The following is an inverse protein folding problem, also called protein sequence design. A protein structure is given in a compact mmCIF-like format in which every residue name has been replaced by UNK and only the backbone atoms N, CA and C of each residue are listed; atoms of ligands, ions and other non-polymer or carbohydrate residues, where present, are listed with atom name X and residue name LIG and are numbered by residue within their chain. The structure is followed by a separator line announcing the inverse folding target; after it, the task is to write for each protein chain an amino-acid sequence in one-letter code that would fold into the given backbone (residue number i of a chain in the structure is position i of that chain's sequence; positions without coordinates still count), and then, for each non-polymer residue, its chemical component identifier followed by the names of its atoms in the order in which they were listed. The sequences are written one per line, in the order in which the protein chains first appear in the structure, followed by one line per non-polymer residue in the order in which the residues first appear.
data_IF_609739732852
#
_entry.id   IF_609739732852
#
_cell.length_a   1.000
_cell.length_b   1.000
_cell.length_c   1.000
_cell.angle_alpha   90.00
_cell.angle_beta   90.00
_cell.angle_gamma   90.00
#
_symmetry.space_group_name_H-M   'P 1'
#
loop_
_entity.id
_entity.type
_entity.pdbx_description
1 polymer ?
#
# COMPACT_ATOMS: atom_id res chain seq x y z
N UNK A 1 15.29 -7.38 16.76
CA UNK A 1 14.13 -7.63 16.14
C UNK A 1 14.35 -7.40 14.90
N UNK A 2 14.39 -8.47 13.55
CA UNK A 2 14.72 -7.88 12.14
C UNK A 2 13.30 -7.48 11.93
N UNK A 3 12.53 -6.17 12.04
CA UNK A 3 11.41 -5.55 11.38
C UNK A 3 10.86 -6.07 10.17
N UNK A 4 11.83 -6.12 8.96
CA UNK A 4 11.87 -6.49 7.62
C UNK A 4 11.57 -7.98 7.32
N UNK A 5 11.83 -8.91 8.01
CA UNK A 5 10.79 -10.30 7.92
C UNK A 5 10.13 -10.38 8.47
N UNK A 6 8.93 -11.29 8.16
CA UNK A 6 8.16 -12.56 8.99
C UNK A 6 9.36 -13.63 10.45
N UNK A 7 8.73 -13.68 11.36
CA UNK A 7 9.70 -14.94 11.70
C UNK A 7 8.98 -16.16 11.16
N UNK A 8 9.67 -17.10 11.42
CA UNK A 8 9.81 -18.73 10.95
C UNK A 8 7.75 -19.01 11.17
N UNK A 9 7.22 -18.93 12.51
CA UNK A 9 6.09 -18.85 13.04
C UNK A 9 4.87 -18.47 11.57
N UNK A 10 5.21 -16.83 11.84
CA UNK A 10 4.33 -16.14 11.18
C UNK A 10 4.38 -16.28 9.28
N UNK A 11 5.54 -16.55 8.71
CA UNK A 11 5.63 -17.13 7.67
C UNK A 11 4.93 -18.78 7.63
N UNK A 12 5.19 -20.02 8.46
CA UNK A 12 4.30 -21.07 8.32
C UNK A 12 2.96 -20.57 8.76
N UNK A 13 2.29 -19.44 9.13
CA UNK A 13 0.35 -19.13 9.18
C UNK A 13 0.85 -18.32 8.05
N UNK A 14 1.38 -18.01 7.16
CA UNK A 14 0.81 -17.43 6.24
C UNK A 14 0.82 -18.51 4.66
N UNK A 15 1.59 -19.46 4.64
CA UNK A 15 1.66 -20.57 4.24
C UNK A 15 0.11 -21.83 4.20
N UNK A 16 -0.02 -21.45 5.52
CA UNK A 16 -1.16 -22.30 5.68
C UNK A 16 -2.59 -21.61 5.18
N UNK A 17 -2.31 -20.56 5.16
CA UNK A 17 -3.65 -19.45 5.63
C UNK A 17 -4.22 -18.81 4.85
N UNK A 18 -3.09 -18.14 3.50
CA UNK A 18 -3.14 -16.87 2.68
C UNK A 18 -3.28 -17.48 1.30
N UNK A 19 -4.20 -17.06 0.60
CA UNK A 19 -4.97 -16.86 -0.56
C UNK A 19 -3.57 -16.92 -1.37
N UNK A 20 -3.13 -17.83 -2.78
CA UNK A 20 -2.49 -17.65 -3.24
C UNK A 20 -2.56 -17.75 -4.67
N UNK A 21 -1.44 -16.71 -5.62
CA UNK A 21 -1.12 -16.31 -7.03
C UNK A 21 -2.63 -15.79 -7.36
N UNK A 22 -2.65 -14.49 -6.66
CA UNK A 22 -3.69 -13.48 -6.55
C UNK A 22 -2.88 -12.24 -7.43
N UNK A 23 -4.04 -11.32 -7.41
CA UNK A 23 -3.48 -10.10 -8.11
C UNK A 23 -3.81 -8.83 -7.46
N UNK A 24 -4.09 -8.69 -5.99
CA UNK A 24 -3.72 -7.98 -5.27
C UNK A 24 -3.45 -8.75 -3.93
N UNK A 25 -2.53 -8.43 -3.30
CA UNK A 25 -2.70 -8.61 -1.89
C UNK A 25 -2.34 -7.43 -0.80
N UNK A 26 -3.25 -7.40 0.28
CA UNK A 26 -3.42 -6.41 0.96
C UNK A 26 -2.96 -6.80 2.16
N UNK A 27 -2.30 -6.12 2.81
CA UNK A 27 -1.53 -5.78 4.43
C UNK A 27 -1.64 -4.64 4.92
N UNK A 28 -2.41 -4.78 6.78
CA UNK A 28 -2.50 -3.88 7.54
C UNK A 28 -1.50 -3.89 8.13
N UNK A 29 -0.25 -3.23 8.08
CA UNK A 29 0.40 -2.67 9.62
C UNK A 29 0.50 -1.47 10.59
N UNK A 30 1.05 -1.79 11.63
CA UNK A 30 0.74 -0.83 12.67
C UNK A 30 2.16 0.15 12.69
N UNK A 31 2.82 -0.55 11.86
CA UNK A 31 4.05 0.68 11.70
C UNK A 31 4.62 1.48 12.66
N UNK A 32 4.49 3.09 12.94
CA UNK A 32 4.59 3.31 14.30
C UNK A 32 3.10 4.37 14.57
N UNK A 33 2.06 3.55 14.53
CA UNK A 33 0.96 4.07 15.02
C UNK A 33 -0.24 2.75 15.21
N UNK A 34 -0.25 1.98 15.61
CA UNK A 34 -1.24 1.21 16.42
C UNK A 34 -2.88 1.65 16.07
N UNK A 35 -2.90 3.16 16.69
CA UNK A 35 -3.71 3.91 16.79
C UNK A 35 -4.70 4.22 15.17
N UNK A 36 -3.28 4.64 14.22
CA UNK A 36 -3.95 5.23 13.07
C UNK A 36 -4.37 3.91 12.40
N UNK A 37 -3.49 2.35 12.18
CA UNK A 37 -3.73 1.20 11.86
C UNK A 37 -5.38 0.74 12.21
N UNK A 38 -5.39 0.40 13.64
CA UNK A 38 -6.96 0.73 14.23
C UNK A 38 -8.07 0.98 13.97
N UNK A 39 -7.84 2.32 13.76
CA UNK A 39 -9.15 3.33 13.30
C UNK A 39 -8.87 3.34 11.56
N UNK A 40 -8.16 4.46 11.04
CA UNK A 40 -8.56 4.45 9.10
C UNK A 40 -7.98 3.53 8.48
N UNK A 41 -6.83 2.48 9.21
CA UNK A 41 -6.11 2.00 8.46
C UNK A 41 -7.20 0.36 8.11
N UNK A 42 -8.14 0.11 9.31
CA UNK A 42 -9.10 -0.60 8.59
C UNK A 42 -10.26 -0.65 8.08
N UNK A 43 -10.71 0.51 7.97
CA UNK A 43 -11.96 1.24 6.79
C UNK A 43 -11.24 1.12 5.58
N UNK A 44 -9.75 1.65 5.39
CA UNK A 44 -8.98 1.56 4.37
C UNK A 44 -8.96 0.64 3.98
N UNK A 45 -8.36 -0.52 4.28
CA UNK A 45 -8.49 -2.45 4.59
C UNK A 45 -9.34 -2.31 3.47
N UNK A 46 -11.01 -2.45 4.47
CA UNK A 46 -12.29 -2.40 3.84
C UNK A 46 -12.76 -2.06 2.40
N UNK A 47 -12.17 -0.95 2.10
CA UNK A 47 -12.89 0.10 1.09
C UNK A 47 -11.70 0.01 0.24
N UNK A 48 -10.39 -0.53 0.09
CA UNK A 48 -9.37 -0.85 -0.97
C UNK A 48 -10.12 -2.33 -1.59
N UNK A 49 -10.32 -3.18 -0.50
CA UNK A 49 -10.46 -4.78 -1.02
C UNK A 49 -11.88 -4.70 -1.88
N UNK A 50 -12.86 -4.15 -1.23
CA UNK A 50 -14.04 -3.82 -1.91
C UNK A 50 -13.77 -2.64 -3.34
N UNK A 51 -13.00 -1.91 -3.66
CA UNK A 51 -12.87 -1.38 -5.01
C UNK A 51 -12.16 -1.97 -5.76
N UNK A 52 -11.35 -3.34 -5.31
CA UNK A 52 -10.24 -4.05 -6.07
C UNK A 52 -11.38 -5.42 -6.82
N UNK A 53 -11.97 -5.64 -5.73
CA UNK A 53 -13.11 -6.92 -6.18
C UNK A 53 -14.07 -6.76 -6.73
N UNK A 54 -14.56 -4.88 -7.09
CA UNK A 54 -15.31 -4.56 -7.83
C UNK A 54 -15.09 -4.59 -9.52
N UNK A 55 -13.37 -4.46 -9.86
CA UNK A 55 -12.76 -4.16 -10.87
C UNK A 55 -12.46 -6.04 -11.41
N UNK A 56 -13.19 -6.73 -10.61
CA UNK A 56 -12.80 -8.24 -10.79
C UNK A 56 -10.97 -9.00 -10.86
N UNK A 57 -10.84 -7.99 -9.93
CA UNK A 57 -9.56 -8.19 -9.53
C UNK A 57 -9.35 -9.60 -8.10
N UNK A 58 -8.48 -10.51 -8.16
CA UNK A 58 -8.84 -11.19 -7.36
C UNK A 58 -7.79 -10.82 -5.75
N UNK A 59 -8.50 -10.39 -4.99
CA UNK A 59 -8.36 -10.14 -3.55
C UNK A 59 -7.54 -11.16 -2.44
N UNK A 60 -6.17 -11.15 -2.45
CA UNK A 60 -5.77 -12.45 -1.61
C UNK A 60 -6.26 -11.80 0.08
N UNK A 61 -5.99 -13.18 1.03
CA UNK A 61 -6.33 -13.04 2.31
C UNK A 61 -5.67 -11.71 2.76
N UNK A 62 -6.41 -11.24 3.74
CA UNK A 62 -5.91 -9.91 3.99
C UNK A 62 -4.51 -10.00 5.24
N UNK A 63 -3.42 -9.47 5.04
CA UNK A 63 -2.55 -9.80 6.50
C UNK A 63 -2.41 -8.88 7.23
N UNK A 64 -2.84 -9.12 8.88
CA UNK A 64 -2.83 -7.44 9.64
C UNK A 64 -1.38 -8.68 10.14
N UNK A 65 0.19 -7.09 10.24
CA UNK A 65 1.65 -7.36 10.61
C UNK A 65 1.83 -6.59 11.78
N UNK A 66 1.82 -7.26 12.87
CA UNK A 66 2.87 -6.03 13.55
C UNK A 66 4.17 -5.78 13.72
N UNK A 67 4.62 -4.02 14.41
CA UNK A 67 6.34 -4.26 14.10
C UNK A 67 6.43 -3.91 12.85
N UNK A 68 5.51 -3.93 11.43
CA UNK A 68 6.12 -3.90 10.61
C UNK A 68 6.48 -2.76 9.71
N UNK A 69 7.66 -2.84 8.83
CA UNK A 69 8.51 -1.96 7.55
C UNK A 69 7.57 -2.27 6.49
N UNK A 70 8.21 -1.28 5.90
CA UNK A 70 7.57 -1.13 4.34
C UNK A 70 7.81 -2.76 3.51
N UNK A 71 9.33 -2.32 3.58
CA UNK A 71 10.00 -4.02 3.44
C UNK A 71 8.93 -5.37 3.46
N UNK A 72 8.18 -5.53 4.48
CA UNK A 72 7.80 -6.31 5.18
C UNK A 72 6.58 -6.89 3.83
N UNK A 73 5.85 -6.22 2.66
CA UNK A 73 5.17 -6.45 1.86
C UNK A 73 5.64 -7.42 0.27
N UNK A 74 7.10 -6.53 0.27
CA UNK A 74 7.79 -7.55 -0.47
C UNK A 74 7.98 -9.01 -0.07
N UNK A 75 8.12 -9.68 0.93
CA UNK A 75 8.11 -10.81 1.21
C UNK A 75 6.74 -11.74 1.35
N UNK A 76 5.63 -11.06 1.95
CA UNK A 76 4.60 -11.62 1.74
C UNK A 76 4.01 -11.59 0.48
N UNK A 77 4.01 -10.25 -0.73
CA UNK A 77 3.52 -10.77 -1.90
C UNK A 77 4.53 -11.81 -2.10
N UNK A 78 5.78 -11.76 -1.87
CA UNK A 78 6.20 -12.78 -2.85
C UNK A 78 5.97 -14.08 -2.67
N UNK A 79 5.89 -14.63 -1.18
CA UNK A 79 5.15 -15.82 -0.59
C UNK A 79 3.57 -16.43 -0.77
N UNK A 80 3.26 -15.20 -1.37
CA UNK A 80 1.52 -15.48 -1.75
C UNK A 80 1.67 -15.76 -3.41
N UNK A 81 2.15 -15.47 -3.99
CA UNK A 81 2.28 -15.16 -5.10
C UNK A 81 1.63 -14.09 -6.13
N UNK A 82 1.22 -12.69 -5.22
CA UNK A 82 0.51 -11.49 -5.70
C UNK A 82 1.10 -10.43 -6.86
N UNK A 83 0.51 -10.17 -8.01
CA UNK A 83 0.86 -9.54 -9.11
C UNK A 83 1.07 -8.11 -8.43
N UNK A 84 0.43 -7.24 -6.92
CA UNK A 84 0.55 -6.15 -6.57
C UNK A 84 0.53 -6.49 -5.12
N UNK A 85 1.16 -6.29 -4.50
CA UNK A 85 1.08 -6.11 -2.72
C UNK A 85 0.91 -4.71 -2.64
N UNK A 86 -0.08 -4.35 -1.49
CA UNK A 86 -0.51 -2.66 -1.05
C UNK A 86 0.10 -2.99 0.36
N UNK A 87 0.70 -2.38 1.24
CA UNK A 87 0.74 -2.41 2.81
C UNK A 87 0.40 -0.98 3.22
N UNK A 88 -0.54 -0.49 4.04
CA UNK A 88 -1.36 0.28 4.91
C UNK A 88 -0.76 0.48 6.07
N UNK A 89 -0.12 1.23 5.90
CA UNK A 89 1.09 1.40 7.03
C UNK A 89 1.15 2.70 8.26
N UNK A 90 0.58 2.61 9.83
CA UNK A 90 0.33 3.77 10.70
C UNK A 90 1.60 4.41 10.62
N UNK A 91 0.95 5.72 10.34
CA UNK A 91 2.56 6.82 9.92
C UNK A 91 2.68 7.26 12.02
N UNK A 92 4.26 7.83 11.94
CA UNK A 92 4.24 8.71 12.60
C UNK A 92 3.40 9.69 13.11
N UNK A 93 2.97 9.91 14.89
CA UNK A 93 2.17 11.04 15.31
C UNK A 93 2.82 12.23 14.67
N UNK A 94 2.16 13.09 14.02
CA UNK A 94 2.93 14.74 13.59
C UNK A 94 1.71 15.91 14.57
N UNK A 95 2.18 16.88 14.75
CA UNK A 95 1.46 17.86 14.69
C UNK A 95 0.04 18.30 14.56
N UNK A 96 -0.49 17.39 13.94
CA UNK A 96 -1.87 17.90 13.51
C UNK A 96 -2.39 16.38 13.57
N UNK A 97 -1.49 15.32 13.71
CA UNK A 97 -2.99 14.12 13.50
C UNK A 97 -1.99 12.76 14.34
N UNK A 98 -2.67 12.31 14.87
CA UNK A 98 -2.32 10.60 15.34
C UNK A 98 -2.58 9.80 14.84
N UNK A 99 -3.54 9.63 13.84
CA UNK A 99 -3.94 8.45 12.90
C UNK A 99 -3.61 8.92 11.74
N UNK A 100 -2.38 9.52 10.80
CA UNK A 100 -2.50 9.27 9.58
C UNK A 100 -1.38 7.75 9.27
N UNK A 101 -2.16 7.35 8.03
CA UNK A 101 -1.65 6.75 7.51
C UNK A 101 -1.01 6.79 6.17
N UNK A 102 0.09 5.88 5.89
CA UNK A 102 0.90 5.68 4.33
C UNK A 102 0.52 4.21 3.78
N UNK A 103 0.09 4.61 2.40
CA UNK A 103 -0.19 3.01 1.65
C UNK A 103 1.04 2.73 0.73
N UNK A 104 1.42 1.93 0.61
CA UNK A 104 2.80 1.55 -0.04
C UNK A 104 2.36 0.37 -1.22
N UNK A 105 3.04 0.65 -3.13
CA UNK A 105 2.75 -0.49 -3.50
C UNK A 105 3.74 -1.02 -4.89
N UNK A 106 3.62 -2.01 -4.61
CA UNK A 106 4.92 -2.53 -5.25
C UNK A 106 3.98 -3.91 -6.25
N UNK A 107 4.46 -3.76 -7.56
CA UNK A 107 4.52 -4.56 -8.58
C UNK A 107 5.60 -5.35 -8.29
N UNK A 108 5.20 -7.05 -9.13
CA UNK A 108 5.64 -8.03 -8.53
C UNK A 108 6.99 -8.25 -7.31
N UNK A 109 5.87 -7.99 -6.03
CA UNK A 109 6.93 -8.27 -4.64
C UNK A 109 7.90 -8.95 -5.05
N UNK A 110 9.47 -8.61 -4.37
CA UNK A 110 10.00 -9.88 -4.19
C UNK A 110 10.96 -8.97 -3.06
N UNK A 111 11.81 -10.24 -2.09
CA UNK A 111 12.73 -9.32 -1.60
C UNK A 111 13.86 -8.79 -2.33
N UNK A 112 14.16 -7.81 -1.76
CA UNK A 112 15.37 -7.11 -2.37
C UNK A 112 14.77 -5.80 -3.28
N UNK A 113 13.60 -5.47 -3.30
CA UNK A 113 13.13 -4.03 -4.17
C UNK A 113 13.52 -3.20 -3.18
N UNK A 114 13.45 -1.83 -3.96
CA UNK A 114 14.45 -0.77 -3.95
C UNK A 114 12.72 0.00 -3.65
N UNK A 115 13.22 1.74 -2.63
CA UNK A 115 12.24 2.61 -2.13
C UNK A 115 11.66 3.13 -3.87
N UNK A 116 12.11 2.87 -4.94
CA UNK A 116 12.24 3.33 -5.91
C UNK A 116 11.10 2.53 -6.82
N UNK A 117 11.12 1.64 -6.59
CA UNK A 117 10.03 0.58 -7.41
C UNK A 117 8.87 0.28 -7.10
N UNK A 118 8.39 1.58 -5.76
CA UNK A 118 7.48 1.67 -4.95
C UNK A 118 6.98 3.07 -5.39
N UNK A 119 5.29 2.84 -5.46
CA UNK A 119 4.60 4.35 -5.55
C UNK A 119 3.75 4.09 -4.05
N UNK A 120 3.53 5.29 -3.89
CA UNK A 120 3.29 5.67 -2.16
C UNK A 120 2.18 6.86 -2.17
N UNK A 121 0.78 6.46 -1.29
CA UNK A 121 -0.05 7.43 -1.43
C UNK A 121 0.07 7.47 0.18
N UNK A 122 0.40 9.28 0.70
CA UNK A 122 0.22 9.62 2.22
C UNK A 122 -0.82 9.99 2.73
N UNK A 123 -0.93 10.90 3.94
CA UNK A 123 -2.13 12.09 4.11
C UNK A 123 -3.39 11.22 4.36
N UNK A 124 -3.37 9.78 4.68
CA UNK A 124 -4.28 9.45 4.45
C UNK A 124 -5.35 9.23 5.92
N UNK A 125 -6.05 9.94 6.33
CA UNK A 125 -7.22 10.25 7.54
C UNK A 125 -8.43 11.08 7.13
N UNK A 126 -9.41 11.21 7.94
CA UNK A 126 -10.33 11.75 8.05
C UNK A 126 -9.93 13.28 7.35
N UNK A 127 -8.89 13.80 8.12
CA UNK A 127 -9.01 15.63 7.86
C UNK A 127 -8.30 16.01 6.73
N UNK A 128 -7.16 14.82 6.10
CA UNK A 128 -6.53 14.40 4.83
C UNK A 128 -7.16 14.08 3.90
N UNK A 129 -6.69 12.70 3.04
CA UNK A 129 -7.20 12.32 2.30
C UNK A 129 -8.36 11.09 3.18
N UNK A 130 -9.36 10.96 2.98
CA UNK A 130 -10.72 10.27 3.74
C UNK A 130 -10.41 8.70 3.58
N UNK A 131 -9.82 7.45 4.10
CA UNK A 131 -9.83 6.03 3.93
C UNK A 131 -10.88 5.91 2.43
N UNK A 132 -12.46 6.45 2.10
CA UNK A 132 -12.56 5.66 1.35
C UNK A 132 -12.20 6.25 -0.13
N UNK A 133 -12.01 7.96 -0.27
CA UNK A 133 -11.38 8.51 -1.17
C UNK A 133 -10.09 8.13 -1.50
N UNK A 134 -9.58 7.29 -0.60
CA UNK A 134 -7.89 6.79 -0.61
C UNK A 134 -8.06 5.57 -1.47
N UNK A 135 -9.05 5.08 -0.87
CA UNK A 135 -9.42 3.56 -1.52
C UNK A 135 -9.78 3.07 -3.19
N UNK A 136 -10.32 4.47 -3.43
CA UNK A 136 -10.64 4.73 -4.93
C UNK A 136 -9.24 4.99 -5.94
N UNK A 137 -8.44 5.69 -5.79
CA UNK A 137 -7.32 6.56 -5.79
C UNK A 137 -6.15 4.95 -5.75
N UNK A 138 -5.71 4.27 -5.04
CA UNK A 138 -5.46 3.23 -5.02
C UNK A 138 -5.68 2.21 -5.66
N UNK A 139 -6.78 1.93 -5.77
CA UNK A 139 -7.28 1.43 -6.85
C UNK A 139 -7.25 1.70 -8.38
N UNK A 140 -7.21 2.92 -8.62
CA UNK A 140 -6.43 3.13 -10.20
C UNK A 140 -5.22 2.90 -10.08
N UNK A 141 -4.62 3.18 -9.21
CA UNK A 141 -2.82 2.84 -8.90
C UNK A 141 -2.39 1.49 -9.66
N UNK A 142 -3.49 0.38 -8.47
CA UNK A 142 -3.36 -0.84 -8.79
C UNK A 142 -3.54 -1.24 -10.17
N UNK A 143 -4.76 -0.73 -10.76
CA UNK A 143 -5.09 -0.78 -12.37
C UNK A 143 -3.50 -0.59 -13.23
N UNK A 144 -3.33 0.39 -13.05
CA UNK A 144 -2.15 0.84 -14.03
C UNK A 144 -1.27 0.01 -13.65
N UNK A 145 -1.11 -0.40 -12.57
CA UNK A 145 0.22 -1.00 -12.11
C UNK A 145 -0.08 -2.72 -12.79
N UNK A 146 -1.19 -3.17 -12.64
CA UNK A 146 -1.65 -4.43 -13.26
C UNK A 146 -1.42 -4.38 -14.89
N UNK A 147 -1.65 -3.62 -15.64
CA UNK A 147 -2.23 -3.51 -17.47
C UNK A 147 -0.35 -2.76 -17.25
N UNK A 148 0.32 -2.22 -16.93
CA UNK A 148 1.89 -1.46 -17.12
C UNK A 148 2.76 -2.81 -17.04
N UNK A 149 2.21 -3.74 -15.70
CA UNK A 149 2.98 -4.50 -15.35
C UNK A 149 4.81 -4.02 -14.32
N UNK A 150 3.94 -2.86 -14.27
CA UNK A 150 5.08 -1.86 -13.63
C UNK A 150 5.04 -1.16 -12.58
N UNK A 151 5.80 -0.41 -11.60
CA UNK A 151 5.74 0.03 -10.09
C UNK A 151 6.49 1.21 -10.25
N UNK A 152 6.67 2.29 -9.43
CA UNK A 152 7.94 2.71 -9.00
C UNK A 152 8.24 4.17 -9.98
N UNK A 153 8.95 4.49 -10.13
CA UNK A 153 9.64 5.61 -10.90
C UNK A 153 9.25 5.60 -12.53
N UNK A 154 8.79 4.15 -12.89
CA UNK A 154 8.87 3.61 -14.03
C UNK A 154 7.28 3.75 -14.48
N UNK A 155 6.47 3.79 -13.53
CA UNK A 155 4.52 3.64 -13.61
C UNK A 155 4.67 4.85 -14.43
N UNK A 156 3.75 5.07 -15.49
CA UNK A 156 3.29 6.03 -16.55
C UNK A 156 2.16 6.52 -15.73
N UNK A 157 2.10 7.42 -14.97
CA UNK A 157 0.73 8.39 -14.65
C UNK A 157 0.18 9.31 -15.24
N UNK A 158 0.50 9.22 -16.60
CA UNK A 158 -0.12 10.27 -17.40
C UNK A 158 -1.26 10.44 -17.64
N UNK A 159 -2.29 8.90 -17.96
CA UNK A 159 -3.28 8.84 -18.08
C UNK A 159 -4.04 8.89 -16.79
N UNK A 160 -3.24 8.61 -15.45
CA UNK A 160 -4.14 8.84 -14.41
C UNK A 160 -4.34 9.87 -14.05
N UNK A 161 -3.95 10.99 -14.36
CA UNK A 161 -4.45 12.34 -13.90
C UNK A 161 -5.98 12.51 -14.88
N UNK A 162 -6.27 12.22 -15.81
CA UNK A 162 -7.70 12.50 -16.22
C UNK A 162 -8.31 11.54 -15.33
N UNK A 163 -8.20 10.39 -15.10
CA UNK A 163 -9.13 9.87 -14.15
C UNK A 163 -9.47 10.04 -12.55
N UNK A 164 -8.47 10.72 -12.65
CA UNK A 164 -8.26 11.25 -11.24
C UNK A 164 -8.76 12.47 -11.30
N UNK A 165 -8.53 13.25 -12.07
CA UNK A 165 -9.50 14.27 -12.16
C UNK A 165 -11.04 14.38 -12.16
N UNK A 166 -11.56 13.66 -12.86
CA UNK A 166 -13.38 12.73 -12.99
C UNK A 166 -13.52 12.76 -11.25
N UNK A 167 -13.28 12.24 -10.74
CA UNK A 167 -13.38 11.47 -9.29
C UNK A 167 -12.90 13.03 -8.15
N UNK A 168 -12.24 13.93 -8.70
CA UNK A 168 -11.25 15.30 -7.80
C UNK A 168 -12.56 16.80 -8.13
N UNK A 169 -13.58 16.64 -8.59
CA UNK A 169 -14.51 18.23 -8.21
C UNK A 169 -14.42 18.07 -7.68
N UNK A 170 -13.80 17.76 -6.06
CA UNK A 170 -13.86 18.23 -5.06
C UNK A 170 -11.98 18.46 -4.49
N UNK A 171 -11.84 19.23 -4.80
CA UNK A 171 -10.39 19.47 -4.08
C UNK A 171 -9.12 19.03 -4.56
N UNK A 172 -9.03 18.37 -5.66
CA UNK A 172 -7.61 18.05 -5.69
C UNK A 172 -6.17 18.27 -5.95
N UNK A 173 -4.85 18.59 -4.94
CA UNK A 173 -4.24 18.72 -5.29
C UNK A 173 -3.39 16.72 -5.77
N UNK A 174 -2.40 17.52 -7.38
CA UNK A 174 -1.86 15.54 -7.12
C UNK A 174 -1.18 15.85 -5.98
N UNK A 175 -0.66 14.68 -5.52
CA UNK A 175 0.64 13.86 -4.51
C UNK A 175 1.54 14.09 -5.98
N UNK A 176 2.75 15.25 -4.57
CA UNK A 176 4.10 15.40 -5.37
C UNK A 176 4.46 14.35 -4.69
N UNK A 177 4.73 13.02 -6.11
CA UNK A 177 6.06 12.49 -6.16
C UNK A 177 7.34 12.58 -5.47
N UNK A 178 7.24 13.45 -4.08
CA UNK A 178 9.02 13.26 -4.03
C UNK A 178 9.99 12.40 -3.95
N UNK A 179 10.46 12.07 -5.22
CA UNK A 179 11.99 11.49 -4.86
C UNK A 179 12.68 12.14 -4.68
N UNK A 180 12.64 11.48 -2.60
CA UNK A 180 13.80 12.21 -2.18
C UNK A 180 15.35 11.46 -2.76
N UNK A 181 15.90 11.83 -3.20
CA UNK A 181 17.11 11.49 -3.48
C UNK A 181 18.23 11.43 -2.24
N UNK A 182 18.39 10.33 -1.47
CA UNK A 182 19.36 10.30 -0.04
C UNK A 182 21.04 10.37 -0.86
N UNK A 183 21.19 11.59 -0.36
CA UNK A 183 22.75 11.89 -0.93
C UNK A 183 23.12 11.18 -0.07
N UNK A 184 24.17 9.72 0.25
CA UNK A 184 25.47 9.11 1.01
C UNK A 184 26.02 10.23 1.15
N UNK A 185 26.67 11.05 2.09
CA UNK A 185 27.95 11.61 2.49
C UNK A 185 28.71 10.12 3.20
N UNK A 186 29.89 9.93 2.24
CA UNK A 186 30.87 9.43 2.64
C UNK A 186 31.50 9.61 3.91
#
# INVERSE_FOLDING_TARGET
MNCRCLDEPSLGRLRERASRDVDVQLVLADGLSAVACMGSGVELLGCLARECEARGWRVGTPVGAKFARVWLEDEIGQEVGAKVTAILLGERPGLGTGDGLSAYLVHEPRIGKKDGDRNMMSNIHARGTPPAQAAKRLAVLVGAMLEQRRSGVVLDLSSLATELGDAARGGYRAPQVRARLVETHS
#
